data_IF_327116043251
#
_entry.id   IF_327116043251
#
_cell.length_a   1.000
_cell.length_b   1.000
_cell.length_c   1.000
_cell.angle_alpha   90.00
_cell.angle_beta   90.00
_cell.angle_gamma   90.00
#
_symmetry.space_group_name_H-M   'P 1'
#
loop_
_entity.id
_entity.type
_entity.pdbx_description
1 polymer ?
#
# COMPACT_ATOMS: atom_id res chain seq x y z
N UNK A 1 0.28 8.49 35.67
CA UNK A 1 0.14 7.69 35.30
C UNK A 1 -0.87 6.66 34.11
N UNK A 2 -0.92 7.65 32.85
CA UNK A 2 -1.71 7.44 31.82
C UNK A 2 -1.22 7.47 30.50
N UNK A 3 -0.43 8.53 30.34
CA UNK A 3 0.17 8.54 29.02
C UNK A 3 1.24 7.02 28.66
N UNK A 4 1.42 6.02 29.40
CA UNK A 4 2.37 5.21 29.42
C UNK A 4 1.50 4.05 28.68
N UNK A 5 -0.11 3.86 29.23
CA UNK A 5 -0.52 2.77 29.28
C UNK A 5 -1.19 2.91 28.08
N UNK A 6 -1.95 3.93 27.43
CA UNK A 6 -1.90 4.13 26.22
C UNK A 6 -1.03 4.34 24.71
N UNK A 7 0.12 4.92 25.23
CA UNK A 7 1.40 4.01 24.39
C UNK A 7 1.92 2.59 24.27
N UNK A 8 1.31 1.67 25.56
CA UNK A 8 1.79 0.30 25.34
C UNK A 8 0.46 -0.36 24.54
N UNK A 9 -0.74 -0.01 24.93
CA UNK A 9 -2.13 -0.49 24.44
C UNK A 9 -2.00 -0.07 22.56
N UNK A 10 -1.10 1.04 22.66
CA UNK A 10 -1.42 1.65 20.99
C UNK A 10 -0.28 0.97 20.06
N UNK A 11 0.88 0.37 20.41
CA UNK A 11 1.78 -0.14 20.40
C UNK A 11 1.38 -1.68 20.02
N UNK A 12 0.83 -2.57 20.96
CA UNK A 12 0.56 -3.84 20.71
C UNK A 12 -0.66 -4.09 19.73
N UNK A 13 -1.13 -2.84 19.74
CA UNK A 13 -2.74 -2.67 18.21
C UNK A 13 -1.57 -2.76 17.09
N UNK A 14 -0.52 -2.14 16.78
CA UNK A 14 -0.13 -2.03 15.86
C UNK A 14 0.50 -3.09 15.98
N UNK A 15 1.24 -3.89 16.30
CA UNK A 15 2.23 -4.95 16.34
C UNK A 15 0.91 -6.61 16.20
N UNK A 16 -0.23 -6.27 16.65
CA UNK A 16 -1.34 -7.32 16.18
C UNK A 16 -1.77 -6.89 14.59
N UNK A 17 -1.97 -5.43 14.22
CA UNK A 17 -2.54 -5.63 12.92
C UNK A 17 -1.22 -6.21 11.72
N UNK A 18 0.00 -5.60 12.24
CA UNK A 18 1.08 -6.01 11.26
C UNK A 18 1.30 -7.92 11.03
N UNK A 19 1.24 -8.18 12.40
CA UNK A 19 0.79 -9.86 12.08
C UNK A 19 -0.78 -10.44 11.15
N UNK A 20 -1.61 -9.96 11.14
CA UNK A 20 -2.74 -9.66 10.77
C UNK A 20 -2.63 -9.60 9.28
N UNK A 21 -1.75 -8.61 9.16
CA UNK A 21 -1.84 -8.01 7.85
C UNK A 21 -0.66 -9.45 7.37
N UNK A 22 0.15 -9.60 7.88
CA UNK A 22 1.40 -10.72 7.14
C UNK A 22 0.88 -11.98 6.74
N UNK A 23 -0.06 -12.80 8.00
CA UNK A 23 -0.90 -13.79 8.14
C UNK A 23 -1.97 -13.87 6.27
N UNK A 24 -2.43 -12.42 6.16
CA UNK A 24 -3.20 -12.40 4.96
C UNK A 24 -2.26 -12.46 3.97
N UNK A 25 -1.34 -11.66 3.76
CA UNK A 25 -0.13 -11.52 2.65
C UNK A 25 0.40 -13.39 2.31
N UNK A 26 0.20 -14.25 3.76
CA UNK A 26 0.88 -15.52 3.19
C UNK A 26 -0.69 -16.71 2.51
N UNK A 27 -1.67 -16.25 2.55
CA UNK A 27 -2.22 -16.47 2.28
C UNK A 27 -2.81 -16.41 0.88
N UNK A 28 -2.70 -14.85 0.94
CA UNK A 28 -2.96 -14.72 -0.74
C UNK A 28 -1.98 -15.06 -1.85
N UNK A 29 -0.67 -15.36 -1.24
CA UNK A 29 1.01 -15.86 -2.02
C UNK A 29 0.14 -17.17 -2.22
N UNK A 30 -0.71 -17.95 -1.40
CA UNK A 30 -0.85 -19.34 -1.98
C UNK A 30 -2.50 -19.53 -2.95
N UNK A 31 -3.21 -18.26 -3.19
CA UNK A 31 -4.26 -18.04 -3.84
C UNK A 31 -3.89 -18.65 -5.11
N UNK A 32 -4.89 -18.46 -5.97
CA UNK A 32 -4.88 -18.43 -7.53
C UNK A 32 -4.94 -17.17 -7.90
N UNK A 33 -5.47 -16.40 -7.41
CA UNK A 33 -5.11 -14.62 -7.63
C UNK A 33 -3.75 -14.36 -7.86
N UNK A 34 -2.89 -14.73 -6.93
CA UNK A 34 -1.55 -14.56 -6.41
C UNK A 34 -0.62 -15.40 -8.01
N UNK A 35 -1.46 -16.19 -8.35
CA UNK A 35 -0.76 -16.75 -9.47
C UNK A 35 -0.65 -16.24 -10.82
N UNK A 36 -1.95 -15.27 -11.03
CA UNK A 36 -2.06 -14.57 -11.93
C UNK A 36 -1.16 -13.20 -12.01
N UNK A 37 -0.70 -12.73 -10.99
CA UNK A 37 0.78 -11.82 -11.01
C UNK A 37 1.49 -12.06 -12.05
N UNK A 38 2.16 -11.28 -12.24
CA UNK A 38 3.53 -11.65 -12.99
C UNK A 38 4.65 -11.85 -12.38
N UNK A 39 6.05 -12.44 -12.85
CA UNK A 39 6.64 -12.83 -12.07
C UNK A 39 7.61 -11.55 -11.05
N UNK A 40 7.76 -10.52 -11.24
CA UNK A 40 8.19 -9.35 -10.68
C UNK A 40 7.32 -8.44 -9.87
N UNK A 41 5.80 -8.79 -10.37
CA UNK A 41 5.19 -8.61 -9.16
C UNK A 41 4.86 -9.46 -8.11
N UNK A 42 4.89 -10.29 -8.17
CA UNK A 42 5.08 -11.99 -7.14
C UNK A 42 5.83 -11.12 -6.14
N UNK A 43 7.03 -11.13 -6.97
CA UNK A 43 8.65 -10.82 -5.75
C UNK A 43 8.09 -9.48 -4.45
N UNK A 44 7.43 -8.40 -5.31
CA UNK A 44 7.59 -7.41 -4.55
C UNK A 44 6.05 -7.46 -4.48
N UNK A 45 5.33 -8.19 -4.40
CA UNK A 45 4.01 -8.44 -3.44
C UNK A 45 3.63 -8.20 -1.95
N UNK A 46 4.74 -8.75 -1.16
CA UNK A 46 4.85 -8.83 0.12
C UNK A 46 5.07 -7.46 0.81
N UNK A 47 5.92 -6.66 0.12
CA UNK A 47 7.07 -5.63 0.07
C UNK A 47 5.90 -4.62 -0.09
N UNK A 48 5.16 -4.59 -1.43
CA UNK A 48 4.07 -3.29 -1.51
C UNK A 48 3.09 -3.35 -0.46
N UNK A 49 2.18 -4.76 -0.33
CA UNK A 49 0.56 -4.35 0.44
C UNK A 49 1.40 -4.63 1.99
N UNK A 50 2.99 -4.62 2.54
CA UNK A 50 3.05 -4.63 3.82
C UNK A 50 3.28 -2.66 4.18
N UNK A 51 4.08 -2.13 3.41
CA UNK A 51 4.13 -0.96 3.03
C UNK A 51 3.10 0.19 3.12
N UNK A 52 1.98 -0.01 1.98
CA UNK A 52 0.84 0.08 1.78
C UNK A 52 0.20 0.32 3.29
N UNK A 53 0.08 -1.06 3.73
CA UNK A 53 -1.08 -0.61 5.24
C UNK A 53 -0.54 -0.60 6.49
N UNK A 54 1.33 -0.35 6.04
CA UNK A 54 1.90 0.35 7.36
C UNK A 54 1.01 2.00 7.32
N UNK A 55 1.54 2.54 5.98
CA UNK A 55 1.05 4.16 5.40
C UNK A 55 -0.47 3.99 6.09
N UNK A 56 -1.70 3.43 5.45
CA UNK A 56 -2.86 3.30 5.67
C UNK A 56 -3.07 3.39 7.34
N UNK A 57 -2.77 2.51 8.06
CA UNK A 57 -2.76 2.76 9.25
C UNK A 57 -1.95 3.36 10.08
N UNK A 58 -0.77 4.36 9.89
CA UNK A 58 -0.12 5.11 10.74
C UNK A 58 -0.76 6.68 10.37
N UNK A 59 -1.35 6.58 8.79
CA UNK A 59 -1.83 8.00 8.73
C UNK A 59 -3.39 8.04 8.82
N UNK A 60 -4.45 6.87 8.34
CA UNK A 60 -5.55 6.87 8.18
C UNK A 60 -6.13 6.20 9.52
N UNK A 61 -5.75 5.34 10.28
CA UNK A 61 -5.70 4.10 11.25
C UNK A 61 -7.09 3.26 10.71
N UNK A 62 -6.76 2.96 9.39
CA UNK A 62 -7.29 2.07 8.78
C UNK A 62 -6.61 0.60 8.79
N UNK A 63 -7.19 -0.47 9.31
CA UNK A 63 -6.95 -1.83 9.02
C UNK A 63 -7.09 -1.97 7.40
N UNK A 64 -6.97 -3.44 6.65
CA UNK A 64 -6.83 -3.67 5.63
C UNK A 64 -8.41 -3.78 5.36
N UNK A 65 -8.96 -3.94 5.77
CA UNK A 65 -10.76 -4.38 5.93
C UNK A 65 -11.53 -3.07 6.19
N UNK A 66 -10.86 -2.02 6.53
CA UNK A 66 -11.62 -0.50 6.32
C UNK A 66 -11.20 0.21 5.13
N UNK A 67 -9.87 -0.41 4.48
CA UNK A 67 -9.89 0.65 3.40
C UNK A 67 -10.50 1.46 2.68
N UNK A 68 -10.37 2.79 2.60
CA UNK A 68 -11.26 3.43 1.42
C UNK A 68 -10.39 3.95 0.46
N UNK A 69 -11.20 4.60 -0.43
CA UNK A 69 -10.51 5.37 -1.37
C UNK A 69 -10.20 6.23 -1.66
N UNK A 70 -10.19 7.76 -0.32
CA UNK A 70 -9.89 8.49 -0.11
C UNK A 70 -8.37 8.42 0.66
N UNK A 71 -8.48 7.54 1.41
CA UNK A 71 -7.35 7.51 2.67
C UNK A 71 -6.77 6.46 1.39
N UNK A 72 -6.83 6.14 0.85
CA UNK A 72 -5.60 5.25 -0.24
C UNK A 72 -5.38 6.03 -0.83
N UNK A 73 -6.08 6.84 -1.74
CA UNK A 73 -5.29 8.35 -2.32
C UNK A 73 -4.82 8.58 -1.90
N UNK A 74 -4.76 9.49 -0.84
CA UNK A 74 -3.71 10.03 -0.25
C UNK A 74 -2.48 9.55 0.46
N UNK A 75 -2.51 8.23 0.71
CA UNK A 75 -1.44 7.18 0.85
C UNK A 75 -0.39 7.04 0.02
N UNK A 76 -1.46 7.01 -1.37
CA UNK A 76 -0.43 6.42 -2.71
C UNK A 76 0.35 8.11 -3.44
N UNK A 77 -0.52 8.62 -3.29
CA UNK A 77 -0.06 10.03 -4.01
C UNK A 77 0.87 10.68 -3.60
N UNK A 78 0.48 10.80 -1.90
CA UNK A 78 0.91 11.94 -1.26
C UNK A 78 2.19 11.41 -0.36
N UNK A 79 2.27 10.10 0.22
CA UNK A 79 3.53 9.80 1.10
C UNK A 79 4.21 8.72 0.48
N UNK A 80 3.50 7.87 -0.23
CA UNK A 80 4.28 6.84 -0.74
C UNK A 80 5.52 7.06 -1.60
N UNK A 81 5.18 8.20 -2.91
CA UNK A 81 6.36 8.71 -3.57
C UNK A 81 7.47 9.10 -3.04
N UNK A 82 7.05 9.98 -1.75
CA UNK A 82 8.39 10.97 -0.76
C UNK A 82 9.05 9.64 -0.07
N UNK A 83 8.30 8.68 0.55
CA UNK A 83 8.95 8.03 1.49
C UNK A 83 9.94 6.70 0.96
N UNK A 84 9.36 6.54 -0.23
CA UNK A 84 10.04 5.38 -0.89
C UNK A 84 11.46 5.53 -1.52
N UNK A 85 12.52 5.40 -1.35
CA UNK A 85 14.07 5.13 -2.99
C UNK A 85 13.11 4.29 -3.64
N UNK A 86 12.69 4.17 -4.28
CA UNK A 86 11.67 2.98 -5.25
C UNK A 86 12.22 3.45 -6.68
N UNK A 87 12.37 2.07 -7.27
CA UNK A 87 12.99 2.83 -9.04
C UNK A 87 11.26 2.77 -9.46
N UNK A 88 10.77 3.00 -10.36
CA UNK A 88 10.08 3.32 -11.65
C UNK A 88 9.32 1.88 -11.40
N UNK A 89 10.00 0.96 -11.84
CA UNK A 89 9.70 -0.74 -11.54
C UNK A 89 8.35 -0.81 -10.60
N UNK A 90 8.97 -0.84 -9.43
CA UNK A 90 8.47 -0.59 -8.11
C UNK A 90 6.76 -0.05 -7.79
N UNK A 91 7.09 0.74 -8.50
CA UNK A 91 5.79 1.93 -8.72
C UNK A 91 5.06 1.63 -9.86
N UNK A 92 5.26 0.70 -10.66
CA UNK A 92 4.63 0.26 -11.27
C UNK A 92 4.25 -1.15 -11.92
N UNK A 93 4.42 -1.44 -10.26
CA UNK A 93 3.58 -3.32 -9.92
C UNK A 93 3.02 -3.16 -8.87
N UNK A 94 3.12 -1.35 -8.11
CA UNK A 94 1.56 -1.71 -7.32
C UNK A 94 0.28 -1.69 -7.76
N UNK A 95 0.35 -1.26 -8.97
CA UNK A 95 -1.49 -1.34 -9.68
C UNK A 95 -1.65 -2.83 -9.39
N UNK A 96 -0.82 -3.75 -10.55
CA UNK A 96 -1.30 -5.41 -10.29
C UNK A 96 -1.47 -5.73 -9.17
N UNK A 97 -0.23 -5.08 -8.15
CA UNK A 97 -0.07 -6.11 -6.98
C UNK A 97 -1.98 -5.60 -6.06
N UNK A 98 -2.39 -4.69 -6.10
CA UNK A 98 -2.95 -3.78 -5.04
C UNK A 98 -4.48 -4.48 -5.69
N UNK A 99 -4.68 -4.27 -7.36
CA UNK A 99 -5.85 -4.83 -7.80
C UNK A 99 -6.33 -5.94 -7.79
N UNK A 100 -5.25 -7.30 -8.08
CA UNK A 100 -5.23 -8.66 -7.49
C UNK A 100 -5.56 -8.51 -6.32
N UNK A 101 -4.68 -8.43 -4.90
CA UNK A 101 -4.91 -8.00 -3.23
C UNK A 101 -6.80 -7.83 -3.45
N UNK A 102 -6.96 -6.68 -3.62
CA UNK A 102 -8.25 -6.32 -3.75
C UNK A 102 -9.46 -7.07 -4.07
N UNK A 103 -9.34 -8.03 -5.57
CA UNK A 103 -9.88 -8.88 -5.72
C UNK A 103 -10.17 -10.03 -5.07
N UNK A 104 -8.85 -10.50 -4.28
CA UNK A 104 -8.76 -11.74 -3.12
C UNK A 104 -9.52 -10.96 -2.15
N UNK A 105 -9.66 -9.74 -1.79
CA UNK A 105 -10.12 -9.90 -0.56
C UNK A 105 -11.45 -9.36 -0.25
N UNK A 106 -12.16 -9.24 -1.85
CA UNK A 106 -13.53 -9.28 -2.05
C UNK A 106 -13.76 -10.14 -2.23
N UNK A 107 -13.43 -11.22 -2.93
CA UNK A 107 -13.66 -12.61 -3.29
C UNK A 107 -13.90 -13.74 -1.45
N UNK A 108 -13.03 -13.16 -0.50
CA UNK A 108 -13.14 -13.13 0.85
C UNK A 108 -14.20 -12.99 1.68
N UNK A 109 -14.75 -12.12 1.33
CA UNK A 109 -15.74 -10.82 2.21
C UNK A 109 -15.15 -10.04 3.04
N UNK A 110 -13.79 -9.75 2.92
CA UNK A 110 -12.73 -9.43 3.77
C UNK A 110 -12.85 -7.46 3.57
N UNK A 111 -12.92 -7.38 2.38
CA UNK A 111 -13.05 -6.19 1.70
C UNK A 111 -14.29 -5.97 1.10
N UNK A 112 -15.60 -5.34 1.07
CA UNK A 112 -16.79 -5.37 0.40
C UNK A 112 -16.64 -4.17 -0.57
N UNK A 113 -15.98 -3.06 -0.59
CA UNK A 113 -15.38 -1.83 -0.91
C UNK A 113 -14.30 -2.55 -2.05
N UNK A 114 -13.77 -3.69 -2.13
CA UNK A 114 -12.63 -4.01 -2.61
C UNK A 114 -12.36 -3.49 -4.51
N UNK A 115 -14.28 -3.73 -4.77
CA UNK A 115 -14.12 -3.96 -6.50
C UNK A 115 -14.44 -2.12 -6.62
N UNK A 116 -15.10 -1.52 -5.63
CA UNK A 116 -14.39 -0.12 -5.86
C UNK A 116 -13.15 0.66 -5.77
N UNK A 117 -12.36 0.17 -5.38
CA UNK A 117 -10.92 0.49 -4.86
C UNK A 117 -9.98 -0.07 -6.44
N UNK A 118 -10.52 -1.29 -6.66
CA UNK A 118 -10.24 -1.72 -8.14
C UNK A 118 -10.15 -0.93 -9.30
N UNK A 119 -12.03 -0.47 -9.16
CA UNK A 119 -11.91 1.16 -10.32
C UNK A 119 -11.16 1.80 -10.64
N UNK A 120 -10.99 2.52 -9.36
CA UNK A 120 -9.92 3.52 -9.16
C UNK A 120 -8.43 3.69 -9.54
N UNK A 121 -8.06 2.49 -8.38
CA UNK A 121 -6.42 2.61 -8.37
C UNK A 121 -6.03 3.03 -9.88
N UNK A 122 -6.16 2.34 -11.02
CA UNK A 122 -6.06 2.82 -12.31
C UNK A 122 -5.33 3.97 -12.18
N UNK A 123 -6.57 5.20 -11.95
CA UNK A 123 -6.36 6.88 -11.75
C UNK A 123 -5.18 7.45 -10.90
N UNK A 124 -5.58 6.33 -9.44
CA UNK A 124 -4.64 6.59 -8.33
C UNK A 124 -3.49 6.94 -8.54
N UNK A 125 -2.94 5.37 -9.25
CA UNK A 125 -1.42 4.91 -9.50
C UNK A 125 -1.08 5.95 -10.61
N UNK A 126 -1.85 6.36 -12.17
CA UNK A 126 -0.97 7.27 -12.75
C UNK A 126 -0.78 8.62 -11.97
N UNK A 127 -1.76 8.98 -11.28
CA UNK A 127 -1.09 10.60 -10.14
C UNK A 127 -0.39 10.27 -9.58
N UNK A 128 0.23 9.08 -9.09
CA UNK A 128 1.29 8.82 -8.27
C UNK A 128 2.98 8.75 -8.90
N UNK A 129 2.62 8.13 -10.30
CA UNK A 129 3.96 8.45 -11.08
C UNK A 129 4.15 9.11 -12.00
N UNK A 130 3.00 10.39 -11.82
CA UNK A 130 3.25 11.96 -12.38
C UNK A 130 3.78 12.18 -11.06
N UNK A 131 3.69 12.34 -9.60
CA UNK A 131 4.31 13.25 -8.52
C UNK A 131 5.88 12.72 -8.21
N UNK A 132 5.37 11.27 -8.51
CA UNK A 132 7.26 10.45 -8.83
C UNK A 132 7.83 11.23 -9.42
N UNK A 133 7.76 11.34 -10.64
CA UNK A 133 7.97 12.12 -12.03
C UNK A 133 8.64 13.51 -11.45
N UNK A 134 7.76 14.06 -10.84
CA UNK A 134 8.13 15.58 -10.56
C UNK A 134 9.30 15.37 -9.25
N UNK A 135 8.94 14.99 -8.61
CA UNK A 135 10.18 14.18 -7.56
C UNK A 135 10.98 14.31 -8.10
N UNK A 136 11.23 13.32 -8.86
CA UNK A 136 12.80 13.11 -9.46
C UNK A 136 13.56 14.41 -10.35
N UNK A 137 12.73 15.08 -10.79
CA UNK A 137 13.42 15.72 -11.88
C UNK A 137 13.87 17.08 -10.60
N UNK A 138 12.88 17.32 -9.59
CA UNK A 138 13.40 18.52 -8.65
C UNK A 138 14.51 18.16 -7.88
N UNK A 139 14.59 16.89 -7.32
CA UNK A 139 16.12 16.25 -6.93
C UNK A 139 17.03 16.50 -7.86
N UNK A 140 16.74 16.31 -9.09
CA UNK A 140 17.94 16.23 -9.72
C UNK A 140 18.67 17.76 -10.39
N UNK A 141 17.19 18.72 -10.28
CA UNK A 141 17.38 20.14 -10.65
C UNK A 141 18.45 20.47 -9.44
N UNK A 142 18.14 20.31 -7.75
CA UNK A 142 18.71 20.69 -7.01
C UNK A 142 20.40 20.29 -6.84
N UNK A 143 21.08 19.24 -7.59
CA UNK A 143 21.89 19.02 -7.74
C UNK A 143 22.93 19.63 -9.00
N UNK A 144 22.01 19.87 -9.69
CA UNK A 144 22.66 20.48 -11.05
C UNK A 144 23.48 22.34 -11.18
N UNK A 145 22.96 22.79 -10.02
CA UNK A 145 22.66 23.99 -9.64
C UNK A 145 23.64 24.41 -8.50
N UNK A 146 24.63 23.77 -8.25
CA UNK A 146 25.42 23.65 -7.11
C UNK A 146 27.02 23.61 -7.29
#
# INVERSE_FOLDING_TARGET
MKTNDYMVEANLFFDMEQQETLKLIDDFQKSLNFRGLNYYEQQLTKEVILKVSEFMLNHHFQTIEEWESVALQETLVVSFPQCIVANTNFLNSVEGILATFFNYLYMSDRLPQGQVLIRELPTICSIMLEIFKEIQQNKLNDYLFV
#
